data_IF_576484598726
#
_entry.id   IF_576484598726
#
_cell.length_a   1.000
_cell.length_b   1.000
_cell.length_c   1.000
_cell.angle_alpha   90.00
_cell.angle_beta   90.00
_cell.angle_gamma   90.00
#
_symmetry.space_group_name_H-M   'P 1'
#
loop_
_entity.id
_entity.type
_entity.pdbx_description
1 polymer ?
#
# COMPACT_ATOMS: atom_id res chain seq x y z
N UNK A 1 -12.49 -36.82 18.99
CA UNK A 1 -11.48 -35.61 18.43
C UNK A 1 -10.02 -35.63 19.20
N UNK A 2 -9.41 -36.41 18.31
CA UNK A 2 -7.85 -36.34 18.42
C UNK A 2 -7.10 -36.94 17.40
N UNK A 3 -7.10 -36.74 16.30
CA UNK A 3 -6.85 -37.18 15.22
C UNK A 3 -5.38 -36.28 14.79
N UNK A 4 -5.74 -34.54 15.26
CA UNK A 4 -4.57 -33.52 14.72
C UNK A 4 -3.46 -34.01 15.54
N UNK A 5 -3.59 -34.55 17.13
CA UNK A 5 -2.53 -33.91 17.80
C UNK A 5 -1.86 -35.55 17.54
N UNK A 6 -2.08 -36.39 16.84
CA UNK A 6 -1.20 -37.60 16.63
C UNK A 6 -0.62 -37.34 15.46
N UNK A 7 -1.12 -36.33 14.30
CA UNK A 7 0.06 -36.14 13.20
C UNK A 7 0.74 -35.08 13.40
N UNK A 8 0.67 -34.54 14.23
CA UNK A 8 1.67 -33.48 15.08
C UNK A 8 2.21 -34.01 15.73
N UNK A 9 2.56 -34.79 16.78
CA UNK A 9 3.74 -35.68 16.92
C UNK A 9 4.35 -36.58 15.83
N UNK A 10 3.64 -37.12 15.04
CA UNK A 10 4.30 -38.31 14.25
C UNK A 10 4.87 -36.87 12.84
N UNK A 11 4.48 -36.18 12.54
CA UNK A 11 5.82 -34.85 12.12
C UNK A 11 7.18 -35.08 12.49
N UNK A 12 6.95 -34.33 14.07
CA UNK A 12 7.83 -33.93 14.85
C UNK A 12 9.28 -34.92 15.06
N UNK A 13 8.68 -36.16 15.19
CA UNK A 13 9.18 -37.47 15.25
C UNK A 13 10.03 -37.63 13.74
N UNK A 14 9.51 -37.36 12.59
CA UNK A 14 9.95 -37.44 11.51
C UNK A 14 10.92 -36.98 11.10
N UNK A 15 11.43 -34.97 11.64
CA UNK A 15 12.22 -34.11 11.23
C UNK A 15 13.42 -34.51 12.29
N UNK A 16 13.46 -35.70 13.33
CA UNK A 16 14.47 -35.82 14.34
C UNK A 16 15.28 -36.83 13.54
N UNK A 17 15.06 -37.65 12.81
CA UNK A 17 15.93 -38.84 12.30
C UNK A 17 16.35 -38.98 10.91
N UNK A 18 15.99 -37.41 10.17
CA UNK A 18 16.69 -36.82 8.72
C UNK A 18 17.77 -36.11 8.48
N UNK A 19 18.59 -36.44 9.44
CA UNK A 19 20.10 -35.75 9.47
C UNK A 19 21.54 -36.60 9.16
N UNK A 20 20.82 -37.78 8.40
CA UNK A 20 21.74 -38.85 7.37
C UNK A 20 21.31 -39.43 6.52
N UNK A 21 22.10 -39.57 5.72
CA UNK A 21 21.68 -39.92 3.84
C UNK A 21 21.63 -38.72 2.84
N UNK A 22 21.97 -38.58 1.89
CA UNK A 22 21.54 -37.68 0.95
C UNK A 22 20.87 -39.03 -0.24
N UNK A 23 19.81 -37.89 -0.77
CA UNK A 23 19.57 -38.53 -2.34
C UNK A 23 18.52 -37.60 -2.94
N UNK A 24 18.86 -37.88 -4.20
CA UNK A 24 19.17 -36.91 -5.80
C UNK A 24 17.43 -37.68 -6.30
N UNK A 25 16.82 -36.64 -7.07
CA UNK A 25 15.58 -36.77 -7.91
C UNK A 25 15.48 -34.98 -8.00
N UNK A 26 15.17 -34.46 -9.34
CA UNK A 26 14.19 -34.44 -10.68
C UNK A 26 13.12 -34.97 -10.50
N UNK A 27 12.20 -34.31 -11.36
CA UNK A 27 11.70 -33.30 -11.69
C UNK A 27 10.76 -32.88 -12.48
N UNK A 28 10.45 -31.72 -13.36
CA UNK A 28 9.24 -31.26 -13.66
C UNK A 28 8.76 -29.92 -14.50
N UNK A 29 9.30 -30.29 -16.03
CA UNK A 29 9.59 -29.20 -16.73
C UNK A 29 7.79 -28.74 -17.71
N UNK A 30 7.93 -27.45 -17.90
CA UNK A 30 6.65 -26.84 -19.07
C UNK A 30 7.76 -25.60 -19.38
N UNK A 31 7.08 -25.27 -20.52
CA UNK A 31 8.14 -24.48 -21.45
C UNK A 31 7.58 -23.36 -22.20
N UNK A 32 7.78 -22.55 -23.04
CA UNK A 32 7.99 -21.03 -22.79
C UNK A 32 6.76 -20.82 -24.56
N UNK A 33 6.32 -19.62 -24.80
CA UNK A 33 6.06 -18.41 -25.08
C UNK A 33 6.38 -17.04 -25.04
N UNK A 34 7.52 -16.42 -25.77
CA UNK A 34 6.95 -15.57 -26.94
C UNK A 34 6.06 -14.69 -27.51
N UNK A 35 6.23 -13.37 -27.47
CA UNK A 35 7.72 -12.42 -27.81
C UNK A 35 7.19 -10.96 -27.89
N UNK A 36 8.21 -9.97 -27.45
CA UNK A 36 8.84 -8.97 -28.02
C UNK A 36 9.22 -8.51 -27.00
N UNK A 37 10.18 -7.60 -27.32
CA UNK A 37 11.38 -7.32 -27.82
C UNK A 37 11.74 -6.15 -27.93
N UNK A 38 13.26 -5.19 -27.89
CA UNK A 38 13.28 -4.10 -28.24
C UNK A 38 15.15 -4.28 -27.49
N UNK A 39 15.90 -3.67 -28.64
CA UNK A 39 17.62 -4.30 -29.19
C UNK A 39 18.88 -3.52 -28.42
N UNK A 40 19.30 -4.39 -28.04
CA UNK A 40 20.83 -3.91 -27.78
C UNK A 40 21.55 -5.23 -28.16
N UNK A 41 23.03 -4.83 -28.52
CA UNK A 41 24.04 -5.17 -29.46
C UNK A 41 24.87 -6.39 -28.16
N UNK A 42 25.07 -7.52 -29.00
CA UNK A 42 26.74 -8.21 -28.50
C UNK A 42 27.09 -8.98 -27.61
N UNK A 43 26.86 -10.27 -28.04
CA UNK A 43 27.83 -11.60 -27.57
C UNK A 43 28.09 -11.62 -26.33
N UNK A 44 27.66 -13.11 -25.12
CA UNK A 44 27.99 -14.39 -25.76
C UNK A 44 27.32 -15.38 -25.05
N UNK A 45 27.96 -16.74 -25.48
CA UNK A 45 27.31 -17.97 -25.00
C UNK A 45 27.50 -18.60 -24.08
N UNK A 46 26.72 -18.77 -22.63
CA UNK A 46 27.26 -19.18 -22.03
C UNK A 46 25.80 -19.67 -20.71
N UNK A 47 25.68 -21.42 -21.00
CA UNK A 47 24.77 -21.83 -20.01
C UNK A 47 25.51 -22.03 -18.26
N UNK A 48 25.41 -20.92 -17.80
CA UNK A 48 26.29 -20.77 -16.30
C UNK A 48 25.55 -20.08 -15.20
N UNK A 49 25.54 -20.62 -14.09
CA UNK A 49 24.66 -20.11 -12.80
C UNK A 49 24.48 -18.79 -13.03
N UNK A 50 23.39 -18.37 -12.30
CA UNK A 50 22.94 -17.19 -12.46
C UNK A 50 23.46 -16.32 -11.04
N UNK A 51 24.84 -16.18 -11.33
CA UNK A 51 25.60 -15.28 -10.42
C UNK A 51 25.41 -13.53 -10.81
N UNK A 52 24.49 -13.51 -10.84
CA UNK A 52 24.07 -11.77 -10.62
C UNK A 52 23.47 -11.37 -9.75
N UNK A 53 23.96 -9.72 -9.07
CA UNK A 53 23.96 -8.81 -8.06
C UNK A 53 22.15 -8.09 -8.57
N UNK A 54 21.56 -8.79 -7.52
CA UNK A 54 20.11 -8.02 -7.42
C UNK A 54 19.98 -7.07 -7.04
N UNK A 55 19.30 -5.87 -7.02
CA UNK A 55 19.01 -4.73 -6.50
C UNK A 55 17.27 -5.02 -5.54
N UNK A 56 17.19 -4.88 -4.44
CA UNK A 56 16.14 -5.21 -3.55
C UNK A 56 15.39 -4.45 -3.47
N UNK A 57 15.66 -3.20 -3.84
CA UNK A 57 14.20 -2.26 -4.42
C UNK A 57 13.86 -2.50 -5.48
N UNK A 58 14.54 -2.40 -6.81
CA UNK A 58 13.73 -2.41 -7.81
C UNK A 58 14.04 -3.43 -8.86
N UNK A 59 14.58 -5.02 -8.28
CA UNK A 59 14.65 -5.97 -8.66
C UNK A 59 15.50 -6.23 -10.13
N UNK A 60 16.23 -5.27 -10.22
CA UNK A 60 17.11 -4.76 -11.68
C UNK A 60 18.58 -5.53 -11.60
N UNK A 61 18.86 -6.94 -12.37
CA UNK A 61 19.93 -7.71 -12.55
C UNK A 61 21.45 -7.00 -13.02
N UNK A 62 22.47 -7.03 -11.90
CA UNK A 62 23.77 -6.39 -12.29
C UNK A 62 24.90 -7.34 -11.90
N UNK A 63 25.62 -7.65 -13.37
CA UNK A 63 26.87 -8.37 -13.38
C UNK A 63 28.17 -8.44 -12.63
N UNK A 64 27.90 -6.96 -11.89
CA UNK A 64 29.23 -6.66 -10.72
C UNK A 64 28.43 -6.01 -9.24
N UNK A 65 29.27 -6.34 -7.90
CA UNK A 65 28.57 -5.77 -7.18
C UNK A 65 28.45 -3.80 -7.02
N UNK A 66 30.06 -4.14 -7.66
CA UNK A 66 30.38 -2.36 -7.31
C UNK A 66 29.07 -1.58 -8.47
N UNK A 67 28.60 -2.24 -9.53
CA UNK A 67 27.63 -1.75 -10.80
C UNK A 67 26.32 -1.29 -9.51
N UNK A 68 25.80 -2.37 -8.68
CA UNK A 68 24.99 -2.77 -8.07
C UNK A 68 24.91 -1.45 -6.73
N UNK A 69 26.04 -1.58 -6.14
CA UNK A 69 26.61 -0.18 -5.22
C UNK A 69 26.31 0.53 -5.98
N UNK A 70 26.95 1.48 -6.99
CA UNK A 70 26.62 2.52 -7.74
C UNK A 70 25.11 2.79 -8.67
N UNK A 71 24.44 1.74 -8.76
CA UNK A 71 22.47 2.01 -8.94
C UNK A 71 21.78 2.35 -7.45
N UNK A 72 22.18 1.40 -6.41
CA UNK A 72 21.58 1.82 -5.83
C UNK A 72 21.82 2.95 -4.45
N UNK A 73 23.44 3.37 -4.64
CA UNK A 73 23.64 5.15 -4.46
C UNK A 73 22.80 6.00 -4.90
N UNK A 74 22.64 5.77 -6.17
CA UNK A 74 22.44 6.87 -6.83
C UNK A 74 20.50 7.04 -7.10
N UNK A 75 20.23 5.49 -7.45
CA UNK A 75 18.60 5.88 -7.43
C UNK A 75 17.76 5.59 -6.60
N UNK A 76 18.39 5.00 -5.15
CA UNK A 76 17.17 4.89 -4.24
C UNK A 76 18.53 5.71 -2.50
N UNK A 77 19.49 6.50 -3.17
CA UNK A 77 19.88 6.84 -1.52
C UNK A 77 19.97 8.34 -2.13
N UNK A 78 20.46 8.91 -2.97
CA UNK A 78 20.46 10.30 -3.77
C UNK A 78 19.03 11.43 -2.78
N UNK A 79 19.75 12.28 -1.90
CA UNK A 79 18.58 12.81 -1.03
C UNK A 79 18.15 14.64 -2.16
N UNK A 80 18.21 14.64 -3.04
CA UNK A 80 17.80 15.09 -3.60
C UNK A 80 16.47 14.52 -4.77
N UNK A 81 15.61 13.53 -4.84
CA UNK A 81 15.20 12.84 -4.80
C UNK A 81 13.14 12.94 -3.87
N UNK A 82 12.69 13.78 -4.56
CA UNK A 82 11.29 13.84 -3.02
C UNK A 82 10.43 12.77 -3.54
N UNK A 83 10.45 12.33 -5.05
CA UNK A 83 9.23 11.26 -5.28
C UNK A 83 9.35 9.99 -5.10
N UNK A 84 8.96 9.51 -4.25
CA UNK A 84 8.90 7.72 -3.83
C UNK A 84 7.63 6.73 -4.29
N UNK A 85 8.58 5.61 -5.01
CA UNK A 85 7.24 4.74 -5.59
C UNK A 85 6.58 3.94 -4.17
N UNK A 86 4.96 3.72 -3.98
CA UNK A 86 4.62 3.61 -3.12
C UNK A 86 5.29 1.33 -2.83
N UNK A 87 5.22 1.26 -4.28
CA UNK A 87 5.42 -0.31 -4.60
C UNK A 87 6.77 -0.23 -4.25
N UNK A 88 7.90 -0.15 -5.09
CA UNK A 88 9.15 -0.84 -5.36
C UNK A 88 9.89 0.04 -4.27
N UNK A 89 9.70 0.97 -3.97
CA UNK A 89 10.53 2.22 -2.77
C UNK A 89 11.88 2.72 -4.15
N UNK A 90 11.79 2.91 -5.12
CA UNK A 90 12.56 3.27 -5.68
C UNK A 90 12.63 5.11 -6.07
N UNK A 91 13.10 6.14 -5.61
CA UNK A 91 13.49 6.83 -5.72
C UNK A 91 13.49 8.05 -7.01
N UNK A 92 12.90 8.76 -7.52
CA UNK A 92 12.21 9.67 -8.37
C UNK A 92 12.78 10.80 -8.12
N UNK A 93 13.44 11.29 -9.48
CA UNK A 93 13.53 13.02 -9.66
C UNK A 93 12.62 14.13 -10.01
N UNK A 94 11.20 12.81 -10.39
CA UNK A 94 9.95 14.38 -10.64
C UNK A 94 9.29 13.27 -10.82
N UNK A 95 7.68 14.27 -10.53
CA UNK A 95 6.48 13.14 -10.16
C UNK A 95 6.02 12.72 -11.46
N UNK A 96 6.27 13.09 -12.73
CA UNK A 96 6.16 12.56 -14.18
C UNK A 96 6.99 11.58 -14.55
N UNK A 97 8.30 11.28 -13.77
CA UNK A 97 8.75 10.08 -13.91
C UNK A 97 8.20 8.88 -12.87
N UNK A 98 7.62 8.83 -11.91
CA UNK A 98 6.82 8.49 -10.90
C UNK A 98 5.42 7.98 -12.16
N UNK A 99 5.02 9.02 -12.21
CA UNK A 99 3.82 8.37 -13.01
C UNK A 99 4.23 7.11 -14.36
N UNK A 100 4.96 7.88 -15.00
CA UNK A 100 5.34 6.54 -15.97
C UNK A 100 5.96 5.39 -15.74
N UNK A 101 6.85 5.46 -14.37
CA UNK A 101 7.47 4.12 -13.86
C UNK A 101 6.05 3.38 -13.18
N UNK A 102 5.38 4.17 -12.54
CA UNK A 102 3.87 3.25 -12.01
C UNK A 102 3.12 2.75 -12.88
N UNK A 103 2.89 3.59 -13.86
CA UNK A 103 1.66 2.84 -15.31
C UNK A 103 3.23 2.27 -16.16
N UNK A 104 3.84 1.75 -15.93
CA UNK A 104 4.55 0.57 -16.82
C UNK A 104 4.91 -0.80 -16.13
N UNK A 105 5.54 -0.45 -14.82
CA UNK A 105 6.22 -1.26 -13.80
C UNK A 105 4.90 -2.06 -13.17
N UNK A 106 4.03 -1.64 -12.39
CA UNK A 106 2.96 -1.06 -11.58
C UNK A 106 1.60 -1.63 -12.14
N UNK A 107 1.33 -1.16 -13.02
CA UNK A 107 -0.26 -1.13 -13.48
C UNK A 107 -0.55 -1.90 -13.89
N UNK A 108 -1.60 -3.02 -13.28
CA UNK A 108 -2.53 -3.59 -13.77
C UNK A 108 -2.97 -3.40 -15.39
N UNK A 109 -2.78 -4.82 -16.28
CA UNK A 109 -3.12 -4.60 -17.63
C UNK A 109 -4.51 -3.78 -17.93
N UNK A 110 -4.64 -2.80 -18.18
CA UNK A 110 -5.97 -2.39 -18.54
C UNK A 110 -6.81 -3.84 -19.69
N UNK A 111 -8.16 -4.10 -19.00
CA UNK A 111 -8.90 -4.91 -19.72
C UNK A 111 -8.46 -6.09 -19.10
N UNK A 112 -8.18 -6.43 -17.90
CA UNK A 112 -8.19 -7.91 -17.10
C UNK A 112 -9.62 -7.67 -16.24
N UNK A 113 -10.34 -8.45 -16.44
CA UNK A 113 -11.41 -7.77 -15.28
C UNK A 113 -11.54 -8.96 -14.36
N UNK A 114 -11.26 -7.93 -13.35
CA UNK A 114 -11.03 -8.50 -11.60
C UNK A 114 -12.51 -9.16 -11.00
N UNK A 115 -12.78 -10.44 -11.63
CA UNK A 115 -13.42 -11.08 -11.13
C UNK A 115 -13.79 -11.08 -9.42
N UNK A 116 -15.17 -11.04 -8.87
CA UNK A 116 -15.21 -11.55 -7.41
C UNK A 116 -14.69 -12.37 -6.51
N UNK A 117 -14.33 -13.70 -7.57
CA UNK A 117 -13.74 -14.74 -7.27
C UNK A 117 -12.16 -14.37 -6.93
N UNK A 118 -11.44 -13.59 -7.85
CA UNK A 118 -10.40 -13.56 -8.23
C UNK A 118 -9.94 -12.64 -6.54
N UNK A 119 -10.72 -11.90 -6.21
CA UNK A 119 -10.51 -11.01 -5.32
C UNK A 119 -10.39 -11.81 -3.82
N UNK A 120 -11.43 -12.85 -3.97
CA UNK A 120 -11.64 -13.96 -2.62
C UNK A 120 -10.14 -14.77 -2.25
N UNK A 121 -9.51 -15.03 -3.66
CA UNK A 121 -8.69 -15.69 -3.74
C UNK A 121 -7.20 -14.82 -3.10
N UNK A 122 -6.97 -13.60 -3.86
CA UNK A 122 -6.14 -12.89 -3.44
C UNK A 122 -6.18 -12.69 -1.89
N UNK A 123 -7.67 -12.36 -1.35
CA UNK A 123 -7.95 -12.06 -0.03
C UNK A 123 -7.46 -13.24 0.98
N UNK A 124 -7.92 -14.56 0.55
CA UNK A 124 -7.57 -15.90 1.07
C UNK A 124 -5.89 -15.86 1.68
N UNK A 125 -5.22 -15.74 0.02
CA UNK A 125 -3.52 -15.89 0.51
C UNK A 125 -3.18 -14.63 1.16
N UNK A 126 -3.35 -13.15 1.07
CA UNK A 126 -3.25 -12.41 2.08
C UNK A 126 -3.77 -12.60 3.76
N UNK A 127 -4.80 -13.16 3.42
CA UNK A 127 -5.11 -14.14 5.07
C UNK A 127 -4.56 -15.32 5.66
N UNK A 128 -3.53 -15.21 4.90
CA UNK A 128 -2.77 -17.11 5.46
C UNK A 128 -1.19 -16.30 5.45
N UNK A 129 -1.00 -15.52 4.85
CA UNK A 129 0.23 -15.04 4.51
C UNK A 129 -0.24 -13.90 6.12
N UNK A 130 -0.80 -13.13 6.26
CA UNK A 130 -0.93 -12.38 7.46
C UNK A 130 -0.71 -13.38 8.88
N UNK A 131 -1.17 -14.33 8.80
CA UNK A 131 -1.69 -15.62 10.06
C UNK A 131 -0.41 -16.10 10.17
N UNK A 132 0.45 -16.59 9.26
CA UNK A 132 2.11 -16.59 8.97
C UNK A 132 2.88 -16.03 9.94
N UNK A 133 3.42 -14.77 9.58
CA UNK A 133 3.51 -13.34 9.82
C UNK A 133 3.54 -13.12 11.43
N UNK A 134 1.66 -13.18 11.62
CA UNK A 134 1.55 -13.29 13.00
C UNK A 134 2.11 -14.33 14.07
N UNK A 135 2.13 -15.88 13.61
CA UNK A 135 2.82 -16.45 14.14
C UNK A 135 4.29 -16.02 14.28
N UNK A 136 5.28 -16.23 13.34
CA UNK A 136 6.35 -15.76 13.74
C UNK A 136 6.32 -14.60 14.72
N UNK A 137 5.74 -13.64 14.38
CA UNK A 137 5.99 -12.12 15.81
C UNK A 137 5.56 -12.76 16.72
N UNK A 138 4.76 -14.04 17.56
CA UNK A 138 4.61 -14.51 18.17
C UNK A 138 5.56 -15.35 18.75
N UNK A 139 6.10 -15.96 17.96
CA UNK A 139 7.27 -17.10 18.73
C UNK A 139 8.60 -16.32 18.62
N UNK A 140 8.82 -15.05 17.99
CA UNK A 140 10.04 -14.55 18.58
C UNK A 140 10.02 -13.84 19.60
N UNK A 141 8.61 -13.31 19.61
CA UNK A 141 8.12 -13.12 21.64
C UNK A 141 8.40 -13.81 22.37
N UNK A 142 8.01 -15.01 22.29
CA UNK A 142 8.03 -16.25 23.05
C UNK A 142 9.49 -16.69 23.37
N UNK A 143 10.51 -16.64 21.73
CA UNK A 143 12.12 -16.35 22.27
C UNK A 143 12.37 -15.30 22.81
N UNK A 144 12.53 -14.33 22.81
CA UNK A 144 12.60 -13.36 23.25
C UNK A 144 12.36 -12.77 24.69
N UNK A 145 11.36 -13.60 25.11
CA UNK A 145 10.66 -13.76 26.32
C UNK A 145 11.44 -14.96 27.33
N UNK A 146 11.76 -16.15 26.83
CA UNK A 146 12.80 -17.01 27.22
C UNK A 146 14.10 -16.60 27.36
N UNK A 147 14.79 -16.02 25.97
CA UNK A 147 16.26 -15.59 26.47
C UNK A 147 16.35 -14.14 27.70
N UNK A 148 15.13 -13.45 27.32
CA UNK A 148 15.02 -12.46 29.12
C UNK A 148 15.19 -12.81 30.22
N UNK A 149 14.26 -14.15 30.51
CA UNK A 149 14.43 -15.27 31.76
C UNK A 149 15.41 -16.02 31.62
N UNK A 150 16.02 -16.37 30.81
CA UNK A 150 17.40 -16.96 31.07
C UNK A 150 19.22 -16.08 31.41
N UNK A 151 18.37 -14.68 30.63
CA UNK A 151 19.66 -13.87 31.35
C UNK A 151 19.27 -13.40 32.91
N UNK A 152 17.87 -13.27 33.58
CA UNK A 152 17.66 -12.65 34.61
C UNK A 152 17.66 -14.20 35.39
N UNK A 153 17.57 -15.60 35.22
CA UNK A 153 18.17 -16.21 35.84
C UNK A 153 19.85 -16.87 35.54
N UNK A 154 20.06 -16.34 34.82
CA UNK A 154 22.06 -16.14 35.00
C UNK A 154 22.25 -14.68 35.85
N UNK A 155 21.98 -13.74 35.79
CA UNK A 155 21.92 -12.99 36.51
C UNK A 155 21.24 -13.05 37.99
N UNK A 156 20.42 -13.50 38.36
CA UNK A 156 20.28 -14.55 39.78
C UNK A 156 21.04 -16.01 39.96
N UNK A 157 21.90 -16.63 39.11
CA UNK A 157 22.36 -17.61 39.48
C UNK A 157 24.19 -17.06 39.71
N UNK A 158 24.43 -15.73 39.78
CA UNK A 158 25.74 -15.12 39.45
C UNK A 158 26.04 -15.55 40.77
N UNK A 159 26.57 -16.64 41.66
CA UNK A 159 27.91 -16.84 42.47
C UNK A 159 29.57 -16.62 41.45
N UNK A 160 30.23 -16.22 42.03
CA UNK A 160 31.65 -16.14 41.71
C UNK A 160 32.01 -16.79 40.47
N UNK A 161 31.94 -16.91 39.53
CA UNK A 161 33.12 -17.30 38.45
C UNK A 161 33.35 -15.61 37.34
N UNK A 162 34.36 -15.70 37.14
CA UNK A 162 35.08 -14.61 36.09
C UNK A 162 35.37 -14.21 34.88
N UNK A 163 34.05 -14.89 34.14
CA UNK A 163 34.21 -14.56 32.54
C UNK A 163 33.83 -13.23 31.97
N UNK A 164 34.20 -12.73 31.12
CA UNK A 164 34.07 -11.06 30.53
C UNK A 164 32.56 -10.55 30.42
N UNK A 165 31.65 -10.46 30.94
CA UNK A 165 30.17 -10.10 30.34
C UNK A 165 30.66 -8.68 29.20
N UNK A 166 30.34 -8.78 27.97
CA UNK A 166 30.75 -7.97 26.77
C UNK A 166 29.66 -7.14 27.10
N UNK A 167 30.34 -5.66 28.26
CA UNK A 167 30.04 -4.92 28.43
C UNK A 167 29.29 -4.00 27.86
N UNK A 168 28.43 -3.78 26.79
CA UNK A 168 27.56 -2.56 26.18
C UNK A 168 27.70 -1.51 26.67
N UNK A 169 28.24 -0.54 26.38
CA UNK A 169 28.36 0.59 27.55
C UNK A 169 27.38 1.09 27.69
N UNK A 170 27.01 1.40 29.24
CA UNK A 170 26.18 1.32 29.90
C UNK A 170 25.13 2.96 29.41
N UNK A 171 26.21 3.78 28.60
CA UNK A 171 25.74 4.74 27.63
C UNK A 171 25.29 4.73 26.58
N UNK A 172 25.27 3.71 25.34
CA UNK A 172 24.94 3.11 24.58
C UNK A 172 23.27 2.49 24.61
N UNK A 173 23.03 1.85 25.83
CA UNK A 173 21.84 1.30 26.25
C UNK A 173 21.40 2.35 26.80
N UNK A 174 21.94 3.46 27.58
CA UNK A 174 20.51 4.72 27.68
C UNK A 174 20.45 5.54 26.42
N UNK A 175 21.08 5.65 25.38
CA UNK A 175 20.97 6.15 24.26
C UNK A 175 20.45 5.53 23.39
N UNK A 176 19.86 4.42 23.24
CA UNK A 176 19.07 3.65 22.86
C UNK A 176 17.61 3.84 23.78
N UNK A 177 17.42 3.58 24.87
CA UNK A 177 16.18 4.06 25.99
C UNK A 177 15.64 5.36 25.70
N UNK A 178 16.77 6.11 25.55
CA UNK A 178 16.01 7.43 25.08
C UNK A 178 15.78 7.85 23.43
N UNK A 179 16.27 7.09 22.35
CA UNK A 179 15.91 7.13 21.58
C UNK A 179 14.33 6.14 21.01
N UNK A 180 13.97 4.98 21.79
CA UNK A 180 13.09 4.33 22.04
C UNK A 180 11.89 5.42 22.74
N UNK A 181 11.95 6.06 23.52
CA UNK A 181 10.90 6.74 23.97
C UNK A 181 10.22 8.30 23.08
N UNK A 182 11.99 8.62 22.47
CA UNK A 182 11.46 9.86 21.78
C UNK A 182 10.53 9.38 20.53
N UNK A 183 10.89 8.18 19.72
CA UNK A 183 10.26 7.35 18.89
C UNK A 183 8.46 7.37 19.22
N UNK A 184 8.80 6.60 20.63
CA UNK A 184 7.27 6.45 21.17
C UNK A 184 6.18 7.49 21.35
N UNK A 185 7.17 8.60 21.78
CA UNK A 185 6.29 9.77 21.83
C UNK A 185 5.90 10.67 20.09
N UNK A 186 6.83 10.63 19.29
CA UNK A 186 6.81 10.73 18.11
C UNK A 186 5.40 9.91 17.31
N UNK A 187 5.46 8.32 17.56
CA UNK A 187 3.75 7.55 17.62
C UNK A 187 3.13 7.91 18.31
N UNK A 188 2.82 8.57 19.24
CA UNK A 188 1.47 9.10 19.66
C UNK A 188 1.53 10.56 19.08
N UNK A 189 2.14 11.43 19.13
CA UNK A 189 2.01 12.15 18.32
C UNK A 189 1.39 12.69 16.97
N UNK A 190 1.70 11.44 16.16
CA UNK A 190 1.42 11.22 14.80
C UNK A 190 0.04 10.50 14.97
N UNK A 191 -0.44 9.49 15.49
CA UNK A 191 -1.63 8.96 15.82
C UNK A 191 -2.83 10.15 16.27
N UNK A 192 -2.76 11.35 17.04
CA UNK A 192 -3.24 12.11 17.19
C UNK A 192 -3.08 13.24 16.23
N UNK A 193 -2.19 13.57 15.25
CA UNK A 193 -2.64 14.06 13.86
C UNK A 193 -3.48 13.62 13.23
N UNK A 194 -3.17 11.82 13.03
CA UNK A 194 -4.04 11.20 11.86
C UNK A 194 -5.48 11.24 12.87
N UNK A 195 -5.79 11.37 14.05
CA UNK A 195 -7.24 11.50 14.15
C UNK A 195 -7.60 12.60 14.07
N UNK A 196 -7.30 13.69 14.23
CA UNK A 196 -7.62 15.16 14.41
C UNK A 196 -7.99 15.41 12.49
N UNK A 197 -6.92 15.28 11.68
CA UNK A 197 -7.03 15.14 10.14
C UNK A 197 -7.93 13.95 10.03
N UNK A 198 -8.79 13.37 9.99
CA UNK A 198 -9.92 12.11 10.07
C UNK A 198 -11.12 13.17 10.46
N UNK A 199 -11.40 13.27 11.71
CA UNK A 199 -12.02 14.59 12.38
C UNK A 199 -12.47 15.62 11.23
N UNK A 200 -11.31 16.32 10.64
CA UNK A 200 -11.07 17.21 9.97
C UNK A 200 -12.23 17.43 8.65
N UNK A 201 -11.38 16.01 8.16
CA UNK A 201 -11.84 15.75 6.77
C UNK A 201 -13.84 15.06 6.92
N UNK A 202 -13.78 14.56 8.16
CA UNK A 202 -15.45 14.41 8.29
C UNK A 202 -16.41 15.74 8.50
N UNK A 203 -15.09 16.58 9.41
CA UNK A 203 -16.64 18.22 8.97
C UNK A 203 -16.63 18.62 7.71
N UNK A 204 -15.59 18.66 6.52
CA UNK A 204 -15.61 19.20 5.18
C UNK A 204 -16.22 17.78 4.22
N UNK A 205 -16.35 16.83 4.49
CA UNK A 205 -17.44 16.20 4.12
C UNK A 205 -19.05 16.65 4.30
N UNK A 206 -19.31 16.59 5.35
CA UNK A 206 -20.94 17.08 6.52
C UNK A 206 -20.85 18.53 5.55
N UNK A 207 -19.92 19.13 5.52
CA UNK A 207 -20.22 20.39 5.05
C UNK A 207 -20.34 20.56 3.25
N UNK A 208 -19.72 19.30 2.67
CA UNK A 208 -19.85 19.51 1.31
C UNK A 208 -21.38 18.61 1.20
N UNK A 209 -22.03 17.81 1.96
CA UNK A 209 -23.77 17.25 1.86
C UNK A 209 -24.60 18.54 2.07
N UNK A 210 -23.92 19.61 2.96
CA UNK A 210 -24.83 20.18 3.52
C UNK A 210 -25.04 21.48 2.07
N UNK A 211 -23.84 21.55 1.55
CA UNK A 211 -23.67 22.84 0.39
C UNK A 211 -24.89 21.81 -1.45
N UNK A 212 -23.91 20.61 -1.34
CA UNK A 212 -24.88 20.23 -2.22
C UNK A 212 -26.60 20.21 -1.89
N UNK A 213 -26.93 19.84 -0.89
CA UNK A 213 -28.42 19.73 -0.74
C UNK A 213 -28.96 21.28 -0.35
N UNK A 214 -28.42 22.10 -0.45
CA UNK A 214 -28.62 23.72 -0.68
C UNK A 214 -28.74 23.96 -2.36
N UNK A 215 -27.77 23.50 -2.94
CA UNK A 215 -27.81 23.45 -4.60
C UNK A 215 -28.77 22.74 -4.72
N UNK A 216 -29.25 21.49 -4.94
CA UNK A 216 -30.60 21.04 -5.13
C UNK A 216 -31.80 21.62 -5.07
N UNK A 217 -32.14 22.46 -3.55
CA UNK A 217 -32.88 23.26 -3.49
C UNK A 217 -33.33 24.55 -4.09
N UNK A 218 -31.73 25.15 -4.55
CA UNK A 218 -31.97 26.11 -5.07
C UNK A 218 -32.15 25.77 -6.92
N UNK A 219 -31.69 24.45 -7.33
CA UNK A 219 -32.16 24.19 -9.00
C UNK A 219 -33.43 23.91 -8.85
N UNK A 220 -34.52 23.25 -7.80
CA UNK A 220 -35.88 23.54 -7.53
C UNK A 220 -36.26 24.62 -7.60
N UNK A 221 -35.90 25.73 -6.49
CA UNK A 221 -36.79 26.79 -6.77
C UNK A 221 -36.35 27.33 -8.09
N UNK A 222 -35.10 27.32 -8.65
CA UNK A 222 -34.92 28.07 -9.72
C UNK A 222 -36.28 27.62 -10.68
N UNK A 223 -36.06 26.03 -11.10
CA UNK A 223 -37.22 25.35 -12.16
C UNK A 223 -38.47 25.68 -12.07
N UNK A 224 -39.17 25.99 -10.22
CA UNK A 224 -40.26 26.58 -10.11
C UNK A 224 -40.51 27.74 -10.71
N UNK A 225 -39.39 29.26 -10.35
CA UNK A 225 -39.76 30.18 -10.83
C UNK A 225 -39.50 30.83 -12.41
N UNK A 226 -38.88 29.60 -13.22
CA UNK A 226 -38.24 29.37 -14.22
C UNK A 226 -40.37 29.32 -15.10
N UNK A 227 -40.99 28.21 -14.44
CA UNK A 227 -42.51 27.86 -14.78
C UNK A 227 -43.26 28.90 -14.86
N UNK A 228 -43.03 29.17 -13.81
CA UNK A 228 -43.78 30.89 -13.09
C UNK A 228 -43.66 32.28 -13.65
N UNK A 229 -42.47 32.33 -14.22
CA UNK A 229 -42.25 33.09 -15.67
C UNK A 229 -42.88 32.39 -16.89
N UNK A 230 -43.07 31.95 -17.11
CA UNK A 230 -43.83 31.16 -18.70
C UNK A 230 -44.93 31.22 -18.44
N UNK A 231 -45.29 30.79 -17.28
CA UNK A 231 -46.71 31.36 -16.98
C UNK A 231 -47.32 32.72 -16.89
N UNK A 232 -46.66 33.64 -16.69
CA UNK A 232 -46.70 34.88 -16.70
C UNK A 232 -46.71 35.53 -17.65
N UNK A 233 -45.48 34.59 -19.10
CA UNK A 233 -45.20 35.05 -19.80
C UNK A 233 -46.84 35.02 -20.56
N UNK A 234 -47.43 34.07 -20.95
CA UNK A 234 -48.27 33.37 -21.78
C UNK A 234 -49.61 34.52 -21.31
N UNK A 235 -49.48 34.70 -19.97
CA UNK A 235 -50.88 35.64 -19.66
C UNK A 235 -50.54 37.05 -19.92
N UNK A 236 -49.68 37.64 -19.98
CA UNK A 236 -49.12 38.61 -21.24
C UNK A 236 -49.32 38.84 -22.27
N UNK A 237 -49.09 37.55 -22.84
CA UNK A 237 -49.84 37.79 -24.52
C UNK A 237 -50.82 37.54 -24.75
N UNK A 238 -51.54 36.82 -24.15
CA UNK A 238 -53.29 37.03 -23.93
C UNK A 238 -53.85 38.23 -23.76
N UNK A 239 -53.77 38.63 -23.00
CA UNK A 239 -53.76 40.20 -22.51
C UNK A 239 -53.42 41.51 -23.38
N UNK A 240 -52.18 41.27 -24.23
CA UNK A 240 -51.48 42.24 -25.05
C UNK A 240 -52.70 41.81 -26.15
N UNK A 241 -53.18 40.71 -26.72
CA UNK A 241 -53.77 40.13 -28.08
C UNK A 241 -55.43 40.71 -27.91
N UNK A 242 -55.73 40.96 -26.43
CA UNK A 242 -56.78 41.29 -25.74
C UNK A 242 -56.97 42.98 -26.34
N UNK A 243 -55.94 43.50 -25.69
CA UNK A 243 -55.75 45.24 -25.62
C UNK A 243 -56.20 45.56 -27.19
N UNK A 244 -55.17 44.60 -28.12
CA UNK A 244 -54.74 45.06 -29.35
C UNK A 244 -56.72 44.74 -30.21
N UNK A 245 -57.26 43.73 -29.85
CA UNK A 245 -58.23 43.77 -30.27
C UNK A 245 -59.51 45.00 -29.77
N UNK A 246 -59.59 45.03 -29.12
CA UNK A 246 -60.30 46.65 -28.18
C UNK A 246 -60.14 47.39 -28.81
N UNK A 247 -58.63 47.74 -29.08
CA UNK A 247 -58.22 48.84 -30.14
C UNK A 247 -58.37 49.09 -31.26
N UNK A 248 -58.46 48.02 -32.04
CA UNK A 248 -59.38 47.70 -33.50
C UNK A 248 -60.62 47.89 -33.46
N UNK A 249 -61.90 47.39 -32.30
CA UNK A 249 -62.87 47.25 -32.36
C UNK A 249 -63.19 49.38 -32.54
N UNK A 250 -61.92 50.05 -31.48
CA UNK A 250 -62.78 51.58 -31.07
C UNK A 250 -62.49 51.95 -31.98
N UNK A 251 -60.66 52.01 -33.12
CA UNK A 251 -60.72 52.57 -34.67
C UNK A 251 -61.57 52.50 -35.31
N UNK A 252 -62.72 51.61 -35.38
CA UNK A 252 -63.71 50.92 -35.97
C UNK A 252 -65.04 51.69 -35.89
N UNK A 253 -65.02 52.83 -34.57
CA UNK A 253 -66.47 53.07 -34.18
C UNK A 253 -66.17 54.86 -34.29
N UNK A 254 -64.67 54.81 -34.08
CA UNK A 254 -64.51 56.44 -34.32
C UNK A 254 -64.66 57.40 -35.87
#
# INVERSE_FOLDING_TARGET
MNSFKTFMNKVSDRVRDATLEGGVVEGGQLTPSSSIGGDMDGADQDTGTVEGFVCPSCYTTFQDADKLQAHYEREHLDPASNYVCPVCKLRLTSQQQLETHYSQDHARPEGEEVTVDALKEELREVSTTLREERWHTDDLRNELQALQQALQAKAAAGGEDGEKEDMVPQSQHAALLDSKTNLSNEAVLLRRQQSQALEDLAAVRRQLADTISKADRLAADKSSMESRASECAVERADLRAKLDLITEERTMQD
#
